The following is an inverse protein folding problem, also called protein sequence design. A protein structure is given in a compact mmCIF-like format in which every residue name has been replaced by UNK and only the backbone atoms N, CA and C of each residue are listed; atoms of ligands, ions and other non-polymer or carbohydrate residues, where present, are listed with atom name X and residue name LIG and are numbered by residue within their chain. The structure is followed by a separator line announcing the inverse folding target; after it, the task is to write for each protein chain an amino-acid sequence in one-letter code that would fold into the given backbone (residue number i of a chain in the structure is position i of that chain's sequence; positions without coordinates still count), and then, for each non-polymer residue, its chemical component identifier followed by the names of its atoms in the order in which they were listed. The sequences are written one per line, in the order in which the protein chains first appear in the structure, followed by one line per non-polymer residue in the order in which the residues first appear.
data_IF_900933814904
#
_entry.id   IF_900933814904
#
_cell.length_a   1.000
_cell.length_b   1.000
_cell.length_c   1.000
_cell.angle_alpha   90.00
_cell.angle_beta   90.00
_cell.angle_gamma   90.00
#
_symmetry.space_group_name_H-M   'P 1'
#
loop_
_entity.id
_entity.type
_entity.pdbx_description
1 polymer ?
#
# COMPACT_ATOMS: atom_id res chain seq x y z
N UNK A 1 20.48 1.09 18.49
CA UNK A 1 18.93 0.43 17.66
C UNK A 1 18.42 1.10 16.62
N UNK A 2 18.10 0.76 15.66
CA UNK A 2 17.70 0.97 14.11
C UNK A 2 16.58 0.58 13.48
N UNK A 3 15.50 0.99 13.22
CA UNK A 3 15.14 0.91 12.18
C UNK A 3 15.45 0.66 10.90
N UNK A 4 15.70 -0.10 9.60
CA UNK A 4 16.26 0.47 8.66
C UNK A 4 14.99 -0.13 7.99
N UNK A 5 15.14 0.58 6.49
CA UNK A 5 14.92 0.00 5.39
C UNK A 5 15.22 -0.02 4.12
N UNK A 6 15.32 -1.55 3.55
CA UNK A 6 16.13 -1.61 2.10
C UNK A 6 14.98 -1.27 1.05
N UNK A 7 15.68 -1.09 0.33
CA UNK A 7 15.11 -0.81 -1.20
C UNK A 7 15.32 -2.05 -1.64
N UNK A 8 14.91 -3.08 -2.41
CA UNK A 8 14.83 -4.03 -2.73
C UNK A 8 14.37 -4.32 -4.56
N UNK A 9 14.76 -5.19 -5.17
CA UNK A 9 14.40 -4.94 -6.69
C UNK A 9 13.28 -5.24 -6.75
N UNK A 10 12.35 -4.57 -8.04
CA UNK A 10 11.24 -4.21 -8.43
C UNK A 10 10.45 -3.33 -7.67
N UNK A 11 11.10 -2.27 -7.34
CA UNK A 11 10.52 -1.28 -6.26
C UNK A 11 9.71 -2.25 -5.44
N UNK A 12 10.31 -3.18 -4.62
CA UNK A 12 9.74 -3.93 -3.40
C UNK A 12 10.49 -3.22 -2.17
N UNK A 13 10.33 -2.94 -0.89
CA UNK A 13 10.95 -2.64 0.55
C UNK A 13 10.34 -3.93 1.58
N UNK A 14 11.99 -3.29 2.26
CA UNK A 14 11.71 -4.69 3.39
C UNK A 14 11.92 -3.58 4.69
N UNK A 15 11.35 -3.93 5.72
CA UNK A 15 11.55 -3.02 7.04
C UNK A 15 11.81 -4.01 7.76
N UNK A 16 13.20 -3.59 8.58
CA UNK A 16 13.72 -4.37 9.69
C UNK A 16 14.32 -3.52 11.28
N UNK A 17 14.42 -4.46 11.66
CA UNK A 17 15.05 -3.70 13.20
C UNK A 17 16.75 -4.01 13.41
N UNK A 18 17.24 -3.57 13.84
CA UNK A 18 18.85 -4.14 14.08
C UNK A 18 19.23 -3.28 15.37
N UNK A 19 20.27 -3.83 16.14
CA UNK A 19 20.95 -3.41 17.02
C UNK A 19 22.11 -2.75 16.37
N UNK A 20 23.08 -3.80 15.63
CA UNK A 20 24.10 -3.41 14.91
C UNK A 20 24.36 -2.05 13.76
N UNK A 21 25.51 -1.47 13.40
CA UNK A 21 25.77 -0.28 12.65
C UNK A 21 25.31 -1.34 11.31
N UNK A 22 24.48 -0.43 10.28
CA UNK A 22 24.38 -0.91 9.28
C UNK A 22 25.11 -0.50 8.54
N UNK A 23 25.79 -1.01 7.39
CA UNK A 23 27.09 -0.36 6.71
C UNK A 23 26.92 -0.80 5.40
N UNK A 24 25.82 -1.68 4.64
CA UNK A 24 26.00 -1.94 3.53
C UNK A 24 24.45 -3.29 3.24
N UNK A 25 23.96 -2.59 2.17
CA UNK A 25 22.33 -3.13 2.01
C UNK A 25 22.96 -5.38 2.18
N UNK A 26 23.94 -5.28 1.45
CA UNK A 26 23.72 -6.49 0.75
C UNK A 26 24.27 -7.27 1.56
N UNK A 27 24.53 -6.79 3.02
CA UNK A 27 24.56 -8.10 4.72
C UNK A 27 22.90 -8.30 5.10
N UNK A 28 22.59 -8.27 4.22
CA UNK A 28 20.61 -8.54 4.54
C UNK A 28 19.82 -9.71 3.15
N UNK A 29 20.85 -10.02 3.02
CA UNK A 29 20.63 -11.16 1.71
C UNK A 29 19.70 -12.24 2.06
N UNK A 30 20.14 -13.25 3.31
CA UNK A 30 19.51 -14.19 3.73
C UNK A 30 17.78 -13.73 5.01
N UNK A 31 17.78 -12.61 5.34
CA UNK A 31 16.78 -12.92 5.80
C UNK A 31 15.56 -13.08 6.31
N UNK A 32 14.43 -13.66 5.09
CA UNK A 32 13.82 -14.14 4.82
C UNK A 32 13.26 -14.51 3.27
N UNK A 33 12.22 -15.07 3.20
CA UNK A 33 11.99 -15.47 1.32
C UNK A 33 11.84 -13.89 0.84
N UNK A 34 11.12 -13.19 1.62
CA UNK A 34 10.96 -12.05 0.66
C UNK A 34 12.32 -10.94 0.18
N UNK A 35 13.13 -10.77 0.98
CA UNK A 35 14.45 -10.57 0.65
C UNK A 35 15.13 -11.58 -0.36
N UNK A 36 15.11 -12.55 0.03
CA UNK A 36 15.93 -13.70 -0.91
C UNK A 36 15.51 -13.49 -2.66
N UNK A 37 14.03 -13.72 -2.61
CA UNK A 37 13.03 -13.14 -4.07
C UNK A 37 13.87 -12.06 -4.32
N UNK A 38 13.29 -10.80 -3.57
CA UNK A 38 13.74 -9.57 -4.12
C UNK A 38 15.15 -9.19 -4.14
N UNK A 39 16.58 -8.96 -4.24
CA UNK A 39 17.40 -8.68 -3.75
C UNK A 39 17.37 -7.58 -3.37
N UNK A 40 18.75 -7.19 -2.15
CA UNK A 40 18.45 -5.76 -1.27
C UNK A 40 19.28 -5.01 -2.57
N UNK A 41 18.73 -3.89 -3.07
CA UNK A 41 19.64 -2.58 -3.81
C UNK A 41 20.76 -1.92 -2.69
N UNK A 42 19.68 -0.71 -2.19
CA UNK A 42 20.22 -0.11 -1.71
C UNK A 42 19.17 0.06 -0.06
N UNK A 43 19.98 0.95 0.70
CA UNK A 43 19.15 1.10 2.34
C UNK A 43 18.57 2.54 1.92
N UNK A 44 17.40 2.44 1.64
CA UNK A 44 16.18 3.63 1.62
C UNK A 44 16.68 4.19 3.00
N UNK A 45 16.06 4.06 3.84
CA UNK A 45 16.39 4.81 5.19
C UNK A 45 16.74 4.32 6.35
N UNK A 46 17.45 4.58 7.30
CA UNK A 46 17.89 4.18 8.62
C UNK A 46 16.90 5.49 9.27
N UNK A 47 16.32 4.80 10.69
CA UNK A 47 15.97 5.86 11.87
C UNK A 47 16.37 5.46 13.27
N UNK A 48 17.07 6.08 14.01
CA UNK A 48 17.33 5.86 15.62
C UNK A 48 15.81 5.14 15.84
N UNK A 49 15.34 4.52 16.12
CA UNK A 49 14.20 3.77 17.16
C UNK A 49 13.82 2.67 17.11
N UNK A 50 13.07 2.54 18.58
CA UNK A 50 12.92 1.28 19.59
C UNK A 50 11.84 0.47 18.45
N UNK A 51 12.30 -0.84 18.85
CA UNK A 51 11.30 -2.04 18.10
C UNK A 51 9.66 -1.97 18.04
N UNK A 52 9.63 -1.08 19.15
CA UNK A 52 7.30 -1.11 18.88
C UNK A 52 7.63 0.21 18.05
N UNK A 53 8.19 0.88 17.15
CA UNK A 53 7.67 1.21 15.83
C UNK A 53 7.75 0.70 15.14
N UNK A 54 8.57 -0.32 15.10
CA UNK A 54 8.49 -1.54 13.56
C UNK A 54 7.52 -1.30 12.37
N UNK A 55 6.30 -1.43 13.39
CA UNK A 55 5.12 -1.95 12.80
C UNK A 55 4.54 -0.57 12.12
N UNK A 56 4.48 0.73 12.47
CA UNK A 56 4.37 2.05 12.34
C UNK A 56 4.79 2.26 10.76
N UNK A 57 6.39 1.86 11.08
CA UNK A 57 7.02 2.49 9.89
C UNK A 57 6.59 1.28 9.02
N UNK A 58 6.32 0.28 9.22
CA UNK A 58 5.91 -0.58 8.15
C UNK A 58 4.82 -0.13 7.50
N UNK A 59 3.35 0.27 7.87
CA UNK A 59 2.53 0.74 7.90
C UNK A 59 2.42 2.10 6.66
N UNK A 60 3.13 2.80 7.69
CA UNK A 60 3.34 4.27 7.09
C UNK A 60 4.08 3.85 5.32
N UNK A 61 5.43 3.55 5.42
CA UNK A 61 5.30 2.69 3.77
C UNK A 61 4.71 2.09 2.90
N UNK A 62 3.45 1.31 3.49
CA UNK A 62 2.59 0.77 2.86
C UNK A 62 1.46 1.58 2.31
N UNK A 63 1.43 2.54 3.16
CA UNK A 63 0.61 3.58 2.99
C UNK A 63 0.72 4.62 1.43
N UNK A 64 2.60 4.94 1.26
CA UNK A 64 3.42 5.49 0.29
C UNK A 64 3.46 4.67 -0.60
N UNK A 65 3.77 3.29 -0.86
CA UNK A 65 4.01 2.51 -2.02
C UNK A 65 3.44 1.59 -2.44
N UNK A 66 2.38 1.35 -1.02
CA UNK A 66 1.45 -0.15 -1.81
C UNK A 66 1.40 -1.04 -0.46
N UNK A 67 0.36 -1.60 -0.07
CA UNK A 67 0.78 -2.67 0.82
C UNK A 67 1.73 -4.15 0.37
N UNK A 68 1.31 -3.94 -1.13
CA UNK A 68 1.75 -5.33 -2.23
C UNK A 68 3.34 -5.63 -1.72
N UNK A 69 4.09 -3.89 -2.12
CA UNK A 69 4.93 -3.52 -2.22
C UNK A 69 6.07 -3.75 -1.11
N UNK A 70 5.70 -3.29 0.09
CA UNK A 70 6.15 -3.40 1.56
C UNK A 70 5.83 -4.58 2.42
N UNK A 71 7.15 -5.17 3.22
CA UNK A 71 7.23 -6.42 4.01
C UNK A 71 8.17 -6.09 5.12
N UNK A 72 7.94 -6.75 6.25
CA UNK A 72 8.40 -6.10 7.85
C UNK A 72 8.12 -6.54 9.12
N UNK A 73 8.59 -6.26 10.25
CA UNK A 73 7.69 -6.38 11.45
C UNK A 73 6.46 -7.33 11.36
N UNK A 74 5.69 -6.96 11.56
CA UNK A 74 4.24 -8.70 11.67
C UNK A 74 3.95 -8.85 10.69
N UNK A 75 4.30 -8.38 9.52
CA UNK A 75 4.12 -8.99 8.33
C UNK A 75 5.01 -9.16 6.97
N UNK A 76 6.23 -10.30 8.01
CA UNK A 76 7.69 -10.54 7.07
C UNK A 76 6.87 -11.60 5.87
N UNK A 77 6.14 -12.20 5.56
CA UNK A 77 5.25 -13.39 5.18
C UNK A 77 5.11 -12.76 3.37
N UNK A 78 6.00 -13.43 2.43
CA UNK A 78 6.10 -12.82 1.16
C UNK A 78 4.64 -12.88 0.48
N UNK A 79 3.38 -13.66 0.64
CA UNK A 79 2.11 -13.27 0.73
C UNK A 79 1.23 -13.04 1.67
N UNK A 80 0.65 -12.21 1.91
CA UNK A 80 -0.39 -11.97 2.72
C UNK A 80 -1.49 -12.33 2.72
N UNK A 81 -2.24 -13.40 3.16
CA UNK A 81 -3.79 -13.36 3.41
C UNK A 81 -4.53 -12.48 3.38
N UNK A 82 -5.65 -12.91 2.53
CA UNK A 82 -6.45 -11.69 1.77
C UNK A 82 -7.36 -10.95 2.96
N UNK A 83 -7.29 -11.51 4.39
CA UNK A 83 -8.07 -11.50 5.57
C UNK A 83 -7.28 -10.25 5.93
N UNK A 84 -5.82 -10.60 5.98
CA UNK A 84 -4.76 -9.49 6.40
C UNK A 84 -4.56 -8.25 5.64
N UNK A 85 -4.61 -8.37 4.12
CA UNK A 85 -5.13 -7.39 3.61
C UNK A 85 -5.77 -6.69 3.60
N UNK A 86 -7.39 -7.26 3.58
CA UNK A 86 -8.35 -6.30 4.08
C UNK A 86 -8.69 -5.97 5.25
N UNK A 87 -7.61 -6.17 6.42
CA UNK A 87 -7.97 -5.69 7.61
C UNK A 87 -6.63 -4.07 7.34
N UNK A 88 -5.30 -4.42 6.84
CA UNK A 88 -4.17 -3.27 6.43
C UNK A 88 -5.29 -2.23 5.58
N UNK A 89 -6.11 -2.60 4.34
CA UNK A 89 -6.46 -1.74 3.79
C UNK A 89 -7.49 -1.00 4.27
N UNK A 90 -8.32 -1.51 5.02
CA UNK A 90 -9.25 -0.08 5.82
C UNK A 90 -8.84 0.37 7.30
N UNK A 91 -7.13 -0.46 7.38
CA UNK A 91 -6.39 0.51 8.67
C UNK A 91 -5.72 1.95 7.90
N UNK A 92 -5.55 1.72 7.14
CA UNK A 92 -4.24 2.81 6.54
C UNK A 92 -5.33 3.66 5.08
N UNK A 93 -6.32 2.96 4.86
CA UNK A 93 -6.86 3.67 3.67
C UNK A 93 -8.64 3.64 3.99
N UNK A 94 -8.91 3.65 5.51
CA UNK A 94 -10.16 3.86 5.83
C UNK A 94 -11.32 2.57 5.07
N UNK A 95 -12.68 2.75 5.16
CA UNK A 95 -13.48 1.86 4.58
C UNK A 95 -13.46 1.69 3.39
N UNK A 96 -12.60 2.40 2.54
CA UNK A 96 -12.62 2.42 1.39
C UNK A 96 -12.15 0.41 0.72
N UNK A 97 -13.04 -0.04 0.72
CA UNK A 97 -12.65 -1.45 0.35
C UNK A 97 -11.92 -1.12 -1.09
N UNK A 98 -10.21 -1.58 -0.91
CA UNK A 98 -9.88 -1.32 -2.36
C UNK A 98 -10.25 -2.34 -3.46
N UNK A 99 -11.38 -2.23 -3.94
CA UNK A 99 -12.12 -3.08 -4.89
C UNK A 99 -11.11 -2.94 -6.83
N UNK A 100 -10.52 -3.96 -6.94
CA UNK A 100 -10.19 -3.43 -8.45
C UNK A 100 -11.48 -3.60 -9.39
N UNK A 101 -11.40 -2.90 -10.03
CA UNK A 101 -11.73 -2.25 -11.03
C UNK A 101 -12.23 -2.89 -12.24
N UNK A 102 -11.69 -4.13 -12.53
CA UNK A 102 -11.44 -5.11 -13.47
C UNK A 102 -12.21 -5.83 -12.91
N UNK A 103 -12.11 -6.88 -12.28
CA UNK A 103 -12.65 -7.90 -11.37
C UNK A 103 -13.72 -8.04 -10.24
N UNK A 104 -13.53 -6.34 -9.42
CA UNK A 104 -14.30 -6.30 -8.56
C UNK A 104 -14.17 -7.36 -7.41
N UNK A 105 -12.83 -7.64 -7.25
CA UNK A 105 -12.70 -8.85 -6.39
C UNK A 105 -11.14 -7.50 -5.24
N UNK A 106 -11.67 -7.60 -3.69
CA UNK A 106 -10.90 -6.55 -2.73
C UNK A 106 -9.41 -7.16 -2.65
N UNK A 107 -8.54 -5.97 -2.55
CA UNK A 107 -7.39 -6.35 -2.14
C UNK A 107 -5.95 -6.52 -3.03
N UNK A 108 -6.61 -6.07 -4.48
CA UNK A 108 -5.38 -5.50 -5.55
C UNK A 108 -6.06 -4.58 -6.02
N UNK A 109 -4.97 -3.35 -7.30
CA UNK A 109 -5.45 -2.26 -7.72
C UNK A 109 -5.75 -3.10 -9.40
N UNK A 110 -5.76 -2.70 -10.33
CA UNK A 110 -6.26 -2.89 -11.26
C UNK A 110 -5.34 -3.05 -12.21
N UNK A 111 -3.95 -2.37 -11.54
CA UNK A 111 -2.66 -3.01 -12.43
C UNK A 111 -1.81 -4.47 -11.88
N UNK A 112 -2.28 -4.93 -10.89
CA UNK A 112 -2.05 -6.43 -10.33
C UNK A 112 -2.97 -7.35 -10.25
N UNK A 113 -4.39 -7.33 -11.19
CA UNK A 113 -4.89 -8.14 -11.98
C UNK A 113 -4.72 -9.36 -12.29
N UNK A 114 -4.74 -10.36 -10.65
CA UNK A 114 -4.80 -11.64 -11.60
C UNK A 114 -5.60 -12.57 -13.00
N UNK A 115 -7.06 -11.49 -13.33
CA UNK A 115 -7.84 -12.12 -14.28
C UNK A 115 -7.62 -11.26 -15.27
N UNK A 116 -6.30 -10.67 -15.79
CA UNK A 116 -5.85 -9.76 -16.84
C UNK A 116 -5.79 -10.85 -18.18
N UNK A 117 -6.37 -12.34 -18.06
CA UNK A 117 -6.77 -12.68 -19.42
C UNK A 117 -7.22 -12.33 -20.75
N UNK A 118 -6.24 -11.25 -21.11
CA UNK A 118 -6.61 -11.17 -21.81
C UNK A 118 -6.37 -12.23 -23.52
N UNK A 119 -7.84 -12.97 -23.07
CA UNK A 119 -8.39 -13.51 -24.02
C UNK A 119 -9.54 -12.77 -25.16
N UNK A 120 -8.86 -12.59 -26.40
CA UNK A 120 -9.74 -11.73 -27.15
C UNK A 120 -10.60 -12.45 -28.01
N UNK A 121 -11.81 -12.79 -27.02
CA UNK A 121 -13.29 -12.94 -27.45
C UNK A 121 -14.30 -11.67 -27.45
N UNK A 122 -14.25 -11.06 -28.21
CA UNK A 122 -14.95 -10.24 -28.97
C UNK A 122 -16.20 -10.96 -28.63
N UNK A 123 -17.31 -10.88 -27.60
CA UNK A 123 -18.31 -10.56 -27.41
C UNK A 123 -19.06 -9.91 -27.96
N UNK A 124 -19.63 -9.35 -29.02
CA UNK A 124 -20.38 -8.33 -29.23
C UNK A 124 -21.92 -8.76 -28.51
N UNK A 125 -22.11 -7.90 -27.82
CA UNK A 125 -23.69 -7.97 -26.67
C UNK A 125 -24.19 -6.39 -26.84
N UNK A 126 -24.40 -6.21 -28.12
CA UNK A 126 -24.97 -4.72 -27.99
C UNK A 126 -26.66 -4.84 -27.28
N UNK A 127 -26.74 -4.52 -26.39
CA UNK A 127 -27.94 -4.42 -25.47
C UNK A 127 -28.19 -2.43 -25.40
N UNK A 128 -28.36 -2.10 -26.34
CA UNK A 128 -28.91 -0.58 -25.90
C UNK A 128 -29.89 -0.57 -24.80
N UNK A 129 -29.68 0.47 -24.00
CA UNK A 129 -30.71 1.07 -23.12
C UNK A 129 -30.29 2.34 -23.00
N UNK A 130 -30.41 3.26 -23.47
CA UNK A 130 -29.98 4.45 -22.78
C UNK A 130 -30.85 4.83 -21.52
N UNK A 131 -29.68 5.25 -20.59
CA UNK A 131 -30.76 5.40 -19.20
C UNK A 131 -30.08 7.13 -19.02
N UNK A 132 -30.68 7.91 -18.79
CA UNK A 132 -29.82 9.38 -18.54
C UNK A 132 -29.59 9.21 -17.39
N UNK A 133 -28.15 9.36 -17.05
CA UNK A 133 -27.71 10.00 -15.99
C UNK A 133 -28.37 11.35 -15.30
N UNK A 134 -28.47 10.67 -13.86
CA UNK A 134 -29.05 12.28 -13.24
C UNK A 134 -28.04 13.29 -13.32
N UNK A 135 -28.58 14.50 -13.66
CA UNK A 135 -27.45 15.52 -13.61
C UNK A 135 -27.16 15.68 -12.03
N UNK A 136 -25.45 15.84 -11.98
CA UNK A 136 -25.08 16.10 -10.90
C UNK A 136 -25.17 17.12 -10.35
N UNK A 137 -26.24 17.58 -9.07
CA UNK A 137 -26.15 18.93 -8.67
C UNK A 137 -24.94 19.90 -7.76
N UNK A 138 -24.83 20.48 -8.41
CA UNK A 138 -23.66 21.07 -8.09
C UNK A 138 -23.66 21.53 -6.53
N UNK A 139 -22.51 20.37 -6.19
CA UNK A 139 -22.04 21.11 -4.53
C UNK A 139 -21.98 22.33 -4.45
N UNK A 140 -22.88 23.60 -4.19
CA UNK A 140 -22.39 24.79 -2.98
C UNK A 140 -21.59 24.42 -1.96
N UNK A 141 -20.30 25.10 -2.16
CA UNK A 141 -19.77 25.33 -0.79
C UNK A 141 -20.37 25.91 0.06
N UNK A 142 -20.11 25.28 1.53
CA UNK A 142 -20.97 26.13 2.01
C UNK A 142 -19.47 27.60 2.92
N UNK A 143 -19.67 28.67 3.04
CA UNK A 143 -18.95 29.62 3.48
C UNK A 143 -18.71 29.36 4.91
N UNK A 144 -16.97 29.01 5.05
CA UNK A 144 -17.09 28.59 6.65
C UNK A 144 -17.17 30.15 7.52
N UNK A 145 -17.61 30.18 8.44
CA UNK A 145 -18.05 31.40 9.19
C UNK A 145 -16.78 31.42 10.36
N UNK A 146 -15.83 32.55 9.74
CA UNK A 146 -14.23 32.96 10.42
C UNK A 146 -15.56 34.41 11.52
N UNK A 147 -15.36 33.31 12.43
CA UNK A 147 -15.53 34.14 14.08
C UNK A 147 -14.08 34.95 13.88
N UNK A 148 -14.65 36.36 14.27
CA UNK A 148 -13.40 37.42 14.54
C UNK A 148 -13.10 37.20 15.90
N UNK A 149 -11.54 36.85 16.76
CA UNK A 149 -11.67 36.91 17.78
C UNK A 149 -11.82 38.06 18.14
N UNK A 150 -12.46 39.13 18.96
CA UNK A 150 -12.14 40.14 19.80
C UNK A 150 -11.29 39.98 20.74
N UNK A 151 -10.16 40.58 21.09
CA UNK A 151 -9.21 40.65 21.91
C UNK A 151 -9.74 42.22 22.66
N UNK A 152 -10.06 41.97 24.01
CA UNK A 152 -10.06 43.03 25.04
C UNK A 152 -8.39 42.89 26.17
#
# INVERSE_FOLDING_TARGET
MSIYVLQLEKKKYWVGFTTEPIRKAKQFTDLNEWVTHYKPESIYKVIPARKYRLDSEVKELMAEFGIENVRGGSWPESVLPNAVLKSLGRELFGDMDIVCFMCQKVGHFVQDCPDDDSDDTVSEFFGSTTEPSPALRPVTPHPRSVTPLIIN
#
